data_IF_817128449056
#
_entry.id   IF_817128449056
#
_cell.length_a   1.000
_cell.length_b   1.000
_cell.length_c   1.000
_cell.angle_alpha   90.00
_cell.angle_beta   90.00
_cell.angle_gamma   90.00
#
_symmetry.space_group_name_H-M   'P 1'
#
loop_
_entity.id
_entity.type
_entity.pdbx_description
1 polymer ?
#
# COMPACT_ATOMS: atom_id res chain seq x y z
N UNK A 1 13.31 -73.19 -18.42
CA UNK A 1 12.97 -71.64 -18.62
C UNK A 1 11.66 -71.15 -17.49
N UNK A 2 11.90 -70.55 -16.82
CA UNK A 2 11.06 -70.02 -15.62
C UNK A 2 10.48 -68.42 -16.05
N UNK A 3 9.67 -67.97 -16.76
CA UNK A 3 8.59 -67.35 -17.13
C UNK A 3 8.83 -66.03 -16.17
N UNK A 4 9.75 -65.30 -16.89
CA UNK A 4 9.62 -63.61 -15.79
C UNK A 4 8.24 -63.07 -15.58
N UNK A 5 7.68 -62.92 -14.31
CA UNK A 5 6.27 -62.47 -14.01
C UNK A 5 7.36 -60.85 -14.60
N UNK A 6 6.24 -59.99 -15.31
CA UNK A 6 6.30 -59.14 -15.48
C UNK A 6 5.02 -58.00 -14.70
N UNK A 7 6.45 -57.57 -13.44
CA UNK A 7 6.27 -56.82 -12.39
C UNK A 7 5.59 -55.39 -13.16
N UNK A 8 4.18 -55.09 -12.85
CA UNK A 8 3.76 -53.74 -13.36
C UNK A 8 4.68 -52.07 -12.83
N UNK A 9 4.61 -51.48 -13.50
CA UNK A 9 5.53 -50.16 -13.03
C UNK A 9 4.83 -49.80 -11.70
N UNK A 10 5.85 -49.58 -10.62
CA UNK A 10 5.25 -48.79 -9.45
C UNK A 10 4.31 -47.56 -9.52
N UNK A 11 3.28 -47.78 -9.14
CA UNK A 11 2.22 -46.76 -9.49
C UNK A 11 1.37 -46.57 -10.40
N UNK A 12 1.50 -48.40 -10.86
CA UNK A 12 0.47 -48.43 -11.77
C UNK A 12 -0.97 -48.87 -11.53
N UNK A 13 -2.01 -48.28 -10.98
CA UNK A 13 -3.39 -48.35 -10.75
C UNK A 13 -3.81 -49.72 -11.51
N UNK A 14 -4.48 -51.10 -10.82
CA UNK A 14 -4.52 -52.45 -11.23
C UNK A 14 -5.57 -51.76 -12.05
N UNK A 15 -5.68 -52.61 -13.24
CA UNK A 15 -6.53 -52.55 -14.67
C UNK A 15 -7.56 -53.56 -14.39
N UNK A 16 -8.78 -53.43 -14.15
CA UNK A 16 -9.94 -55.27 -14.63
C UNK A 16 -10.50 -54.81 -16.13
N UNK A 17 -10.69 -56.24 -16.21
CA UNK A 17 -11.38 -56.09 -17.29
C UNK A 17 -13.02 -55.99 -16.95
N UNK A 18 -13.56 -55.14 -17.55
CA UNK A 18 -15.33 -55.21 -17.03
C UNK A 18 -15.77 -56.26 -18.26
N UNK A 19 -15.88 -57.79 -17.76
CA UNK A 19 -16.55 -59.10 -18.23
C UNK A 19 -17.60 -58.89 -19.17
N UNK A 20 -18.42 -57.74 -18.88
CA UNK A 20 -20.00 -57.20 -19.95
C UNK A 20 -19.46 -56.42 -21.52
N UNK A 21 -18.28 -55.53 -21.29
CA UNK A 21 -18.34 -54.69 -22.52
C UNK A 21 -16.64 -54.92 -22.42
N UNK A 22 -16.39 -55.99 -22.35
CA UNK A 22 -14.63 -56.34 -22.64
C UNK A 22 -13.38 -54.83 -22.45
N UNK A 23 -13.84 -53.91 -21.55
CA UNK A 23 -12.99 -52.90 -21.45
C UNK A 23 -12.54 -52.85 -20.25
N UNK A 24 -10.87 -52.86 -20.73
CA UNK A 24 -9.80 -52.65 -19.50
C UNK A 24 -10.04 -51.41 -18.59
N UNK A 25 -10.74 -51.03 -17.45
CA UNK A 25 -10.51 -50.39 -16.83
C UNK A 25 -10.19 -50.13 -15.17
N UNK A 26 -9.32 -48.76 -14.33
CA UNK A 26 -9.15 -49.16 -13.31
C UNK A 26 -10.53 -49.72 -12.59
N UNK A 27 -9.83 -50.24 -11.47
CA UNK A 27 -11.02 -50.83 -10.05
C UNK A 27 -12.22 -49.64 -9.59
N UNK A 28 -11.27 -48.43 -9.87
CA UNK A 28 -12.46 -46.83 -9.37
C UNK A 28 -13.15 -46.18 -10.06
N UNK A 29 -12.98 -47.06 -11.42
CA UNK A 29 -14.17 -46.72 -12.61
C UNK A 29 -14.79 -47.48 -13.17
N UNK A 30 -14.80 -48.51 -12.97
CA UNK A 30 -15.92 -49.87 -13.15
C UNK A 30 -17.19 -49.38 -12.94
N UNK A 31 -17.44 -49.06 -11.27
CA UNK A 31 -18.84 -48.63 -10.82
C UNK A 31 -19.39 -47.56 -12.20
N UNK A 32 -18.46 -46.23 -12.31
CA UNK A 32 -18.95 -45.03 -12.86
C UNK A 32 -19.17 -45.62 -14.55
N UNK A 33 -17.90 -46.48 -14.84
CA UNK A 33 -18.81 -46.87 -16.57
C UNK A 33 -19.97 -47.59 -16.03
N UNK A 34 -20.24 -48.30 -15.59
CA UNK A 34 -21.13 -49.36 -15.61
C UNK A 34 -22.72 -48.57 -15.35
N UNK A 35 -23.21 -47.58 -14.84
CA UNK A 35 -23.65 -46.23 -14.99
C UNK A 35 -23.81 -45.39 -15.35
N UNK A 36 -22.99 -44.77 -16.18
CA UNK A 36 -22.64 -44.28 -17.57
C UNK A 36 -23.66 -45.40 -18.90
N UNK A 37 -23.12 -46.75 -18.75
CA UNK A 37 -23.59 -47.82 -19.56
C UNK A 37 -25.15 -48.06 -19.77
N UNK A 38 -25.00 -48.09 -18.09
CA UNK A 38 -26.43 -47.77 -18.18
C UNK A 38 -27.83 -47.13 -18.29
N UNK A 39 -26.93 -45.84 -19.11
CA UNK A 39 -27.83 -44.30 -19.02
C UNK A 39 -28.49 -43.94 -17.78
N UNK A 40 -27.95 -43.77 -16.86
CA UNK A 40 -27.74 -43.58 -15.31
C UNK A 40 -26.95 -42.23 -15.32
N UNK A 41 -27.68 -41.04 -15.52
CA UNK A 41 -26.97 -39.31 -15.36
C UNK A 41 -26.07 -39.58 -13.91
N UNK A 42 -24.53 -39.42 -14.24
CA UNK A 42 -24.24 -39.34 -13.09
C UNK A 42 -24.38 -37.38 -12.53
N UNK A 43 -24.51 -37.64 -11.01
CA UNK A 43 -24.39 -35.90 -10.83
C UNK A 43 -23.20 -35.48 -11.45
N UNK A 44 -23.28 -34.35 -11.84
CA UNK A 44 -22.31 -33.00 -12.63
C UNK A 44 -20.81 -33.29 -12.10
N UNK A 45 -20.09 -33.40 -12.53
CA UNK A 45 -18.87 -33.38 -11.74
C UNK A 45 -18.65 -31.54 -11.05
N UNK A 46 -17.76 -32.05 -10.31
CA UNK A 46 -17.49 -30.48 -10.04
C UNK A 46 -17.06 -29.85 -10.40
N UNK A 47 -16.71 -30.03 -11.92
CA UNK A 47 -15.88 -29.01 -12.77
C UNK A 47 -17.50 -28.49 -13.74
N UNK A 48 -18.56 -29.33 -13.74
CA UNK A 48 -19.39 -28.91 -15.09
C UNK A 48 -20.47 -27.82 -13.75
N UNK A 49 -20.54 -28.47 -12.29
CA UNK A 49 -21.09 -27.11 -11.61
C UNK A 49 -20.38 -26.31 -11.57
N UNK A 50 -19.06 -26.16 -11.86
CA UNK A 50 -18.43 -24.85 -11.87
C UNK A 50 -18.47 -24.08 -13.25
N UNK A 51 -18.63 -24.96 -14.03
CA UNK A 51 -18.69 -24.27 -15.66
C UNK A 51 -20.22 -23.48 -15.71
N UNK A 52 -21.33 -23.98 -14.97
CA UNK A 52 -22.76 -23.49 -14.26
C UNK A 52 -22.82 -21.78 -13.92
N UNK A 53 -21.69 -22.31 -12.58
CA UNK A 53 -21.52 -20.70 -11.69
C UNK A 53 -20.57 -19.54 -12.43
N UNK A 54 -20.32 -19.78 -13.31
CA UNK A 54 -19.49 -19.02 -14.12
C UNK A 54 -20.10 -18.79 -15.28
N UNK A 55 -21.24 -19.10 -16.05
CA UNK A 55 -21.88 -18.92 -17.35
C UNK A 55 -22.90 -18.17 -16.69
N UNK A 56 -23.72 -17.75 -15.67
CA UNK A 56 -24.95 -17.27 -15.38
C UNK A 56 -24.87 -15.84 -14.82
N UNK A 57 -23.12 -15.68 -14.36
CA UNK A 57 -23.12 -14.23 -13.69
C UNK A 57 -22.46 -13.25 -14.18
N UNK A 58 -22.50 -12.33 -14.90
CA UNK A 58 -22.01 -11.19 -15.64
C UNK A 58 -21.23 -10.84 -14.91
N UNK A 59 -19.56 -11.11 -15.89
CA UNK A 59 -18.00 -10.54 -15.81
C UNK A 59 -18.39 -8.95 -14.70
N UNK A 60 -19.66 -8.48 -15.31
CA UNK A 60 -19.74 -6.95 -15.22
C UNK A 60 -19.99 -6.62 -13.78
N UNK A 61 -20.57 -7.27 -13.04
CA UNK A 61 -21.29 -7.10 -11.62
C UNK A 61 -20.00 -6.83 -10.71
N UNK A 62 -18.84 -7.87 -10.50
CA UNK A 62 -18.15 -7.79 -10.06
C UNK A 62 -16.95 -6.32 -10.84
N UNK A 63 -17.01 -6.13 -11.76
CA UNK A 63 -16.34 -5.03 -12.54
C UNK A 63 -16.84 -3.62 -11.46
N UNK A 64 -17.85 -3.67 -11.91
CA UNK A 64 -19.04 -2.26 -11.63
C UNK A 64 -18.96 -1.63 -9.82
N UNK A 65 -18.37 -2.90 -9.06
CA UNK A 65 -18.17 -3.01 -7.81
C UNK A 65 -17.01 -2.67 -7.10
N UNK A 66 -15.96 -3.20 -8.14
CA UNK A 66 -14.22 -2.73 -7.99
C UNK A 66 -14.06 -1.52 -8.33
N UNK A 67 -14.62 -0.92 -9.31
CA UNK A 67 -14.49 0.15 -9.88
C UNK A 67 -14.77 1.85 -9.21
N UNK A 68 -16.35 1.29 -8.63
CA UNK A 68 -17.48 2.53 -7.44
C UNK A 68 -15.64 2.45 -6.17
N UNK A 69 -15.14 0.88 -5.63
CA UNK A 69 -14.79 0.95 -4.62
C UNK A 69 -13.13 1.85 -4.71
N UNK A 70 -13.04 2.24 -6.17
CA UNK A 70 -11.59 2.63 -6.40
C UNK A 70 -11.79 3.88 -6.29
N UNK A 71 -12.94 4.64 -7.22
CA UNK A 71 -13.32 5.62 -7.19
C UNK A 71 -14.09 6.72 -6.11
N UNK A 72 -14.30 6.02 -5.00
CA UNK A 72 -14.50 6.16 -3.44
C UNK A 72 -12.43 6.47 -2.31
N UNK A 73 -12.02 5.37 -3.27
CA UNK A 73 -10.38 5.87 -2.47
C UNK A 73 -10.00 7.15 -3.10
N UNK A 74 -9.92 6.72 -4.56
CA UNK A 74 -9.45 8.00 -5.35
C UNK A 74 -10.02 9.79 -4.50
N UNK A 75 -11.37 9.70 -4.83
CA UNK A 75 -12.04 11.08 -4.20
C UNK A 75 -11.67 11.26 -2.95
N UNK A 76 -11.61 10.57 -1.57
CA UNK A 76 -10.98 10.25 -0.40
C UNK A 76 -9.83 11.08 0.15
N UNK A 77 -8.77 9.98 -1.32
CA UNK A 77 -7.54 10.40 -1.45
C UNK A 77 -7.16 11.82 -1.67
N UNK A 78 -8.01 12.63 -3.00
CA UNK A 78 -7.85 14.03 -3.20
C UNK A 78 -8.04 14.87 -2.13
N UNK A 79 -9.10 14.53 -1.30
CA UNK A 79 -9.33 15.24 -0.09
C UNK A 79 -8.57 15.79 0.52
N UNK A 80 -7.87 14.31 1.26
CA UNK A 80 -7.16 14.33 2.02
C UNK A 80 -5.48 14.66 2.07
N UNK A 81 -5.91 14.92 0.57
CA UNK A 81 -3.98 15.50 0.13
C UNK A 81 -4.59 17.22 -0.19
N UNK A 82 -6.01 17.48 -0.41
CA UNK A 82 -6.33 18.84 -0.71
C UNK A 82 -6.18 19.59 0.91
N UNK A 83 -6.80 19.11 2.50
CA UNK A 83 -6.45 19.41 3.44
C UNK A 83 -4.91 20.14 3.67
N UNK A 84 -4.31 18.73 3.85
CA UNK A 84 -2.90 18.59 3.74
C UNK A 84 -2.30 19.95 3.31
N UNK A 85 -2.22 20.24 2.15
CA UNK A 85 -1.82 21.01 1.46
C UNK A 85 -2.14 23.02 2.09
N UNK A 86 -3.27 22.75 2.39
CA UNK A 86 -3.90 23.74 2.74
C UNK A 86 -3.00 23.83 4.60
N UNK A 87 -2.88 23.12 5.01
CA UNK A 87 -2.04 23.05 6.06
C UNK A 87 -0.67 23.60 6.44
N UNK A 88 -0.17 22.91 5.61
CA UNK A 88 1.28 23.24 4.82
C UNK A 88 1.20 24.63 4.22
N UNK A 89 0.54 25.30 3.64
CA UNK A 89 0.83 26.48 3.48
C UNK A 89 0.28 27.73 4.35
N UNK A 90 -0.42 27.24 5.15
CA UNK A 90 -0.59 27.95 6.41
C UNK A 90 0.83 28.04 7.61
N UNK A 91 1.07 26.85 7.45
CA UNK A 91 2.12 26.57 8.45
C UNK A 91 3.47 27.55 7.71
N UNK A 92 3.83 27.71 6.29
CA UNK A 92 4.84 27.89 5.77
C UNK A 92 4.93 29.49 5.74
N UNK A 93 3.59 30.54 5.51
CA UNK A 93 3.20 31.49 5.82
C UNK A 93 3.13 32.06 7.05
N UNK A 94 2.76 31.47 8.68
CA UNK A 94 3.24 31.34 9.41
C UNK A 94 5.09 31.46 10.48
N UNK A 95 5.58 30.50 9.26
CA UNK A 95 7.23 30.36 10.13
C UNK A 95 7.92 31.87 9.07
N UNK A 96 7.13 32.49 8.19
CA UNK A 96 8.05 33.41 7.53
C UNK A 96 7.71 34.55 8.12
N UNK A 97 6.54 34.73 8.52
CA UNK A 97 6.09 35.83 9.22
C UNK A 97 6.95 36.07 10.82
N UNK A 98 7.02 34.33 11.44
CA UNK A 98 7.94 34.56 13.09
C UNK A 98 9.68 34.92 12.64
N UNK A 99 9.97 34.16 11.52
CA UNK A 99 11.52 34.47 10.58
C UNK A 99 11.58 36.01 10.82
N UNK A 100 10.91 36.92 9.67
CA UNK A 100 11.00 38.42 9.99
C UNK A 100 10.97 39.20 11.45
N UNK A 101 9.70 38.49 12.35
CA UNK A 101 10.00 38.92 13.60
C UNK A 101 11.01 38.65 14.25
N UNK A 102 11.60 37.84 14.36
CA UNK A 102 13.24 37.52 14.71
C UNK A 102 13.64 38.29 14.56
N UNK A 103 14.44 38.56 13.31
CA UNK A 103 15.26 39.13 11.97
C UNK A 103 14.83 40.85 12.21
N UNK A 104 13.68 41.27 12.53
CA UNK A 104 13.40 42.55 13.16
C UNK A 104 13.70 42.64 14.62
N UNK A 105 13.51 41.96 15.48
CA UNK A 105 13.93 42.07 16.87
C UNK A 105 15.32 42.28 17.16
N UNK A 106 16.39 41.26 16.41
CA UNK A 106 17.65 41.29 16.28
C UNK A 106 18.39 42.69 15.70
N UNK A 107 17.51 42.98 14.68
CA UNK A 107 18.00 44.63 14.55
C UNK A 107 17.92 45.61 15.50
N UNK A 108 16.73 45.74 16.26
CA UNK A 108 16.18 46.28 17.13
C UNK A 108 17.20 46.56 18.47
N UNK A 109 17.71 44.98 19.05
CA UNK A 109 18.93 44.55 20.23
C UNK A 109 19.90 45.25 19.48
N UNK A 110 20.50 44.90 18.73
CA UNK A 110 21.89 45.27 17.73
C UNK A 110 21.64 46.87 17.45
N UNK A 111 20.64 47.68 17.13
CA UNK A 111 20.85 48.92 16.95
C UNK A 111 21.03 49.48 19.00
N UNK A 112 19.76 49.25 19.65
CA UNK A 112 20.06 49.52 20.94
C UNK A 112 21.83 49.55 21.59
N UNK A 113 22.20 48.18 21.31
CA UNK A 113 23.58 48.13 21.78
C UNK A 113 24.44 49.05 21.43
N UNK A 114 24.34 48.98 20.25
CA UNK A 114 25.06 50.26 19.33
C UNK A 114 24.75 51.33 20.14
N UNK A 115 23.84 52.18 20.11
CA UNK A 115 23.25 53.78 20.69
C UNK A 115 23.70 53.37 22.00
N UNK A 116 23.54 52.37 23.49
CA UNK A 116 24.20 52.39 24.31
C UNK A 116 25.67 52.29 24.31
N UNK A 117 26.76 51.57 23.65
CA UNK A 117 28.26 51.99 23.38
C UNK A 117 28.18 53.26 23.13
N UNK A 118 27.68 53.93 21.81
CA UNK A 118 28.42 55.27 21.54
C UNK A 118 27.74 56.09 22.48
N UNK A 119 26.73 56.21 23.25
CA UNK A 119 26.27 56.92 24.84
C UNK A 119 27.66 56.80 26.01
N UNK A 120 28.07 55.60 26.40
CA UNK A 120 28.76 55.24 27.04
C UNK A 120 30.34 55.58 26.38
N UNK A 121 30.44 55.71 25.20
CA UNK A 121 32.00 56.48 25.10
C UNK A 121 31.64 58.08 24.94
N UNK A 122 30.88 58.35 24.27
CA UNK A 122 30.79 59.93 24.67
C UNK A 122 30.74 60.68 26.25
N UNK A 123 30.23 59.85 27.09
CA UNK A 123 30.36 59.83 28.60
C UNK A 123 31.51 59.96 28.67
N UNK A 124 32.31 58.66 28.61
CA UNK A 124 33.60 58.57 28.96
C UNK A 124 34.75 59.60 28.73
N UNK A 125 34.51 60.46 26.79
CA UNK A 125 35.26 61.53 26.37
C UNK A 125 35.21 62.52 26.83
N UNK A 126 33.90 62.70 27.14
CA UNK A 126 33.29 64.26 27.77
C UNK A 126 33.90 64.43 28.99
N UNK A 127 34.55 63.23 29.91
CA UNK A 127 34.97 63.45 31.12
C UNK A 127 36.89 63.39 31.01
N UNK A 128 36.98 62.81 29.93
CA UNK A 128 38.70 62.89 29.71
C UNK A 128 39.31 64.46 30.25
N UNK A 129 38.76 65.37 29.35
CA UNK A 129 39.50 66.80 29.63
C UNK A 129 39.39 67.82 31.03
N UNK A 130 38.70 66.76 32.02
CA UNK A 130 38.40 67.21 33.22
C UNK A 130 38.80 66.81 34.51
N UNK A 131 39.28 65.22 33.46
CA UNK A 131 40.37 64.95 34.91
C UNK A 131 41.75 65.41 34.41
N UNK A 132 42.06 65.86 33.23
CA UNK A 132 43.72 66.34 32.96
C UNK A 132 43.43 67.86 33.46
N UNK A 133 42.95 68.85 34.01
CA UNK A 133 42.47 69.59 34.53
C UNK A 133 42.81 69.73 35.65
N UNK A 134 42.81 68.62 36.48
CA UNK A 134 42.98 68.45 38.18
C UNK A 134 44.42 67.97 38.88
N UNK A 135 45.32 67.84 37.56
CA UNK A 135 46.74 67.41 37.84
C UNK A 135 47.67 68.28 37.60
N UNK A 136 47.17 69.64 37.00
CA UNK A 136 47.69 71.21 36.51
C UNK A 136 47.93 71.92 37.77
#
# INVERSE_FOLDING_TARGET
MTAEADKAPYGSAPKTQCKKWEKKLSRTNISRHTEIRKGIKLSGTRSDIQKKVVGEGSPQAGRFQRNHRATKVFTNGYAKLKKCQHVLSRHQKASQIIRLRARQLRMKTRNWRIGSFVSMCIVLIGWLPLASNMFL
#
